data_IF_317020797829
#
_entry.id   IF_317020797829
#
_cell.length_a   1.000
_cell.length_b   1.000
_cell.length_c   1.000
_cell.angle_alpha   90.00
_cell.angle_beta   90.00
_cell.angle_gamma   90.00
#
_symmetry.space_group_name_H-M   'P 1'
#
loop_
_entity.id
_entity.type
_entity.pdbx_description
1 polymer ?
#
# COMPACT_ATOMS: atom_id res chain seq x y z
N UNK A 1 7.93 -7.18 -0.44
CA UNK A 1 7.38 -7.08 0.79
C UNK A 1 5.91 -6.50 0.77
N UNK A 2 5.07 -7.70 1.26
CA UNK A 2 3.53 -7.41 1.34
C UNK A 2 2.46 -7.25 2.92
N UNK A 3 2.10 -6.15 3.26
CA UNK A 3 1.60 -6.38 4.39
C UNK A 3 0.00 -6.23 4.03
N UNK A 4 -0.86 -6.38 5.34
CA UNK A 4 -1.99 -6.18 5.08
C UNK A 4 -1.64 -4.78 6.57
N UNK A 5 -2.46 -3.86 5.88
CA UNK A 5 -2.63 -2.55 6.55
C UNK A 5 -3.72 -2.42 7.44
N UNK A 6 -4.64 -2.85 7.06
CA UNK A 6 -6.20 -2.65 7.08
C UNK A 6 -7.27 -3.85 7.07
N UNK A 7 -7.75 -4.61 8.09
CA UNK A 7 -8.72 -5.74 7.77
C UNK A 7 -10.33 -4.95 8.88
N UNK A 8 -10.82 -5.64 7.87
CA UNK A 8 -12.67 -4.69 8.32
C UNK A 8 -13.75 -5.70 7.84
N UNK A 9 -14.05 -6.57 8.51
CA UNK A 9 -14.99 -7.81 8.41
C UNK A 9 -14.47 -8.73 7.15
N UNK A 10 -15.01 -8.65 5.67
CA UNK A 10 -14.56 -9.39 4.58
C UNK A 10 -13.42 -8.30 4.06
N UNK A 11 -13.17 -6.72 4.18
CA UNK A 11 -12.18 -6.50 3.50
C UNK A 11 -10.84 -6.29 4.27
N UNK A 12 -10.36 -6.05 3.35
CA UNK A 12 -8.69 -6.16 3.45
C UNK A 12 -7.98 -5.09 2.63
N UNK A 13 -7.13 -4.45 3.04
CA UNK A 13 -6.17 -3.42 2.27
C UNK A 13 -5.29 -3.76 2.25
N UNK A 14 -4.04 -3.98 1.31
CA UNK A 14 -2.71 -4.47 1.40
C UNK A 14 -2.30 -3.31 0.86
N UNK A 15 -0.77 -3.39 1.41
CA UNK A 15 0.56 -3.12 0.95
C UNK A 15 1.40 -3.69 0.45
N UNK A 16 2.21 -3.12 -0.87
CA UNK A 16 3.39 -4.35 -1.40
C UNK A 16 3.99 -3.35 -1.93
N UNK A 17 5.30 -3.59 -1.53
CA UNK A 17 6.79 -2.92 -2.04
C UNK A 17 7.38 -3.49 -2.52
N UNK A 18 8.11 -3.62 -3.73
CA UNK A 18 8.79 -4.38 -4.40
C UNK A 18 10.20 -3.36 -5.38
N UNK A 19 11.07 -3.73 -5.06
CA UNK A 19 12.04 -3.26 -5.63
C UNK A 19 12.18 -3.32 -7.34
N UNK A 20 12.35 -2.74 -7.99
CA UNK A 20 12.39 -2.82 -9.55
C UNK A 20 13.72 -2.02 -10.25
N UNK A 21 14.56 -2.54 -10.19
CA UNK A 21 15.88 -1.56 -10.75
C UNK A 21 16.02 -0.36 -9.77
N UNK A 22 15.92 0.77 -10.30
CA UNK A 22 16.25 2.34 -9.97
C UNK A 22 14.90 2.46 -8.92
N UNK A 23 13.91 1.34 -9.14
CA UNK A 23 12.53 2.21 -8.97
C UNK A 23 11.61 1.27 -7.30
N UNK A 24 11.20 1.40 -6.54
CA UNK A 24 10.43 0.75 -6.11
C UNK A 24 9.03 0.75 -6.50
N UNK A 25 8.62 -0.27 -6.75
CA UNK A 25 7.11 -0.75 -7.10
C UNK A 25 6.27 -0.42 -5.43
N UNK A 26 5.25 0.86 -5.50
CA UNK A 26 4.35 0.27 -4.25
C UNK A 26 2.65 0.19 -4.77
N UNK A 27 2.47 -0.74 -4.43
CA UNK A 27 0.49 -1.17 -4.55
C UNK A 27 -0.23 -1.21 -3.05
N UNK A 28 -1.24 -0.13 -3.63
CA UNK A 28 -2.39 -0.42 -3.05
C UNK A 28 -3.79 -1.32 -3.32
N UNK A 29 -3.77 -2.73 -2.68
CA UNK A 29 -4.86 -3.22 -3.19
C UNK A 29 -6.31 -3.46 -2.20
N UNK A 30 -7.47 -3.37 -2.32
CA UNK A 30 -8.52 -3.80 -1.46
C UNK A 30 -8.88 -5.72 -2.17
N UNK A 31 -9.15 -5.70 -1.20
CA UNK A 31 -9.63 -7.21 -1.62
C UNK A 31 -11.34 -7.72 -0.32
N UNK A 32 -11.69 -8.27 -1.24
CA UNK A 32 -13.48 -8.59 -0.44
C UNK A 32 -13.67 -9.77 -0.47
N UNK A 33 -13.80 -10.77 0.63
CA UNK A 33 -13.54 -12.49 0.83
C UNK A 33 -14.61 -12.88 0.45
N UNK A 34 -16.11 -11.75 0.06
CA UNK A 34 -17.45 -12.53 -0.15
C UNK A 34 -17.47 -12.09 -1.39
N UNK A 35 -16.73 -11.38 -2.16
CA UNK A 35 -17.04 -11.19 -3.78
C UNK A 35 -16.98 -12.24 -4.49
N UNK A 36 -17.19 -12.38 -5.89
CA UNK A 36 -17.40 -13.71 -6.43
C UNK A 36 -16.56 -14.62 -7.47
N UNK A 37 -15.37 -13.37 -6.89
CA UNK A 37 -13.37 -13.48 -7.39
C UNK A 37 -12.42 -12.97 -6.19
N UNK A 38 -12.97 -13.65 -4.86
CA UNK A 38 -12.10 -13.26 -3.63
C UNK A 38 -10.55 -12.74 -4.01
N UNK A 39 -10.35 -13.34 -4.85
CA UNK A 39 -8.72 -12.75 -5.32
C UNK A 39 -8.81 -11.81 -6.15
N UNK A 40 -9.76 -10.90 -6.58
CA UNK A 40 -9.29 -10.11 -7.48
C UNK A 40 -9.46 -8.85 -6.51
N UNK A 41 -8.54 -7.99 -6.71
CA UNK A 41 -8.80 -6.71 -6.66
C UNK A 41 -9.71 -5.79 -6.78
N UNK A 42 -10.47 -5.40 -5.57
CA UNK A 42 -11.88 -3.96 -6.55
C UNK A 42 -10.76 -2.98 -6.76
N UNK A 43 -9.94 -2.71 -5.79
CA UNK A 43 -9.44 -1.59 -5.78
C UNK A 43 -7.41 -1.32 -6.05
N UNK A 44 -6.82 -0.96 -7.16
CA UNK A 44 -5.43 -1.14 -7.06
C UNK A 44 -4.75 -0.06 -7.45
N UNK A 45 -4.15 0.43 -6.61
CA UNK A 45 -3.06 1.57 -7.01
C UNK A 45 -1.80 0.97 -6.88
N UNK A 46 -0.91 1.65 -8.51
CA UNK A 46 0.43 1.00 -8.26
C UNK A 46 1.03 2.43 -8.74
N UNK A 47 2.29 2.64 -8.32
CA UNK A 47 3.16 3.63 -8.60
C UNK A 47 4.61 3.07 -8.22
N UNK A 48 5.48 4.05 -8.87
CA UNK A 48 7.09 3.52 -8.87
C UNK A 48 7.91 4.54 -8.37
N UNK A 49 8.65 4.60 -6.74
CA UNK A 49 9.20 5.87 -6.47
C UNK A 49 10.55 5.33 -6.63
N UNK A 50 11.54 6.41 -6.37
CA UNK A 50 13.13 6.24 -6.56
C UNK A 50 12.85 5.91 -4.68
N UNK A 51 14.12 5.61 -4.55
CA UNK A 51 14.25 5.41 -3.12
C UNK A 51 14.14 6.72 -1.90
N UNK A 52 14.62 7.99 -2.93
CA UNK A 52 14.33 9.32 -2.07
C UNK A 52 13.25 9.79 -2.25
N UNK A 53 12.06 9.43 -3.25
CA UNK A 53 10.99 9.67 -2.96
C UNK A 53 10.02 8.82 -2.55
N UNK A 54 10.72 7.68 -1.66
CA UNK A 54 9.70 6.43 -1.29
C UNK A 54 9.99 7.20 0.49
N UNK A 55 11.51 7.47 0.97
CA UNK A 55 12.02 8.33 1.92
C UNK A 55 11.66 9.32 2.09
N UNK A 56 10.91 10.06 1.10
CA UNK A 56 10.22 11.53 1.20
C UNK A 56 8.26 11.32 1.64
N UNK A 57 7.84 10.42 1.26
CA UNK A 57 6.67 9.40 1.82
C UNK A 57 6.99 9.23 3.32
N UNK A 58 7.75 8.61 3.49
CA UNK A 58 7.60 7.77 4.78
C UNK A 58 7.94 9.33 5.70
N UNK A 59 8.57 9.95 5.13
CA UNK A 59 8.89 11.26 6.04
C UNK A 59 7.72 12.14 6.68
N UNK A 60 6.58 12.17 5.04
CA UNK A 60 5.78 13.07 5.43
C UNK A 60 4.83 12.49 6.40
N UNK A 61 4.78 10.87 5.81
CA UNK A 61 3.79 10.03 7.44
C UNK A 61 3.95 10.15 8.40
N UNK A 62 5.38 9.99 8.97
CA UNK A 62 5.71 10.37 9.95
C UNK A 62 5.61 11.67 10.74
N UNK A 63 6.13 12.83 10.19
CA UNK A 63 5.91 14.11 10.66
C UNK A 63 3.93 14.34 10.72
N UNK A 64 3.58 13.89 10.10
CA UNK A 64 2.07 13.77 10.14
C UNK A 64 1.54 13.87 11.77
N UNK A 65 2.20 11.95 11.76
CA UNK A 65 1.64 11.24 13.57
C UNK A 65 2.53 12.02 14.05
N UNK A 66 3.46 12.92 14.55
CA UNK A 66 4.23 13.01 15.41
C UNK A 66 3.47 14.33 15.42
N UNK A 67 2.94 15.23 14.94
CA UNK A 67 2.67 16.35 15.39
C UNK A 67 1.03 16.59 14.70
N UNK A 68 0.31 15.38 14.95
CA UNK A 68 -0.70 15.39 14.77
C UNK A 68 -1.60 16.08 13.56
N UNK A 69 -1.12 15.77 12.34
CA UNK A 69 -1.33 16.70 11.01
C UNK A 69 -1.19 17.73 10.48
#
# INVERSE_FOLDING_TARGET
>A
MKRVLQQRDAYSLHLEIVPIGDFNMVKFETLYAEAKMPDHPYTKLEMYLTDRELENLATYISNYIEHGG
#
